data_IF_106164354604
#
_entry.id   IF_106164354604
#
_cell.length_a   1.000
_cell.length_b   1.000
_cell.length_c   1.000
_cell.angle_alpha   90.00
_cell.angle_beta   90.00
_cell.angle_gamma   90.00
#
_symmetry.space_group_name_H-M   'P 1'
#
loop_
_entity.id
_entity.type
_entity.pdbx_description
1 polymer ?
#
# COMPACT_ATOMS: atom_id res chain seq x y z
N UNK A 1 -10.18 10.21 -14.61
CA UNK A 1 -9.23 10.83 -14.32
C UNK A 1 -8.61 10.86 -12.88
N UNK A 2 -7.94 10.59 -12.37
CA UNK A 2 -7.40 10.88 -10.72
C UNK A 2 -7.12 12.44 -10.43
N UNK A 3 -7.09 12.92 -9.50
CA UNK A 3 -6.66 14.28 -9.05
C UNK A 3 -5.60 13.84 -8.88
N UNK A 4 -4.73 15.13 -9.47
CA UNK A 4 -3.21 15.38 -9.35
C UNK A 4 -2.80 15.71 -7.42
N UNK A 5 -1.57 14.94 -6.65
CA UNK A 5 -1.07 15.58 -5.93
C UNK A 5 -0.36 16.67 -5.96
N UNK A 6 -0.09 17.86 -5.25
CA UNK A 6 0.55 19.36 -5.15
C UNK A 6 1.80 19.00 -3.87
N UNK A 7 2.47 19.48 -4.32
CA UNK A 7 3.80 19.38 -2.59
C UNK A 7 3.26 20.13 -1.73
N UNK A 8 2.38 21.50 -1.91
CA UNK A 8 2.12 22.02 -0.40
C UNK A 8 1.30 20.94 0.54
N UNK A 9 0.25 20.06 -0.20
CA UNK A 9 -0.29 19.11 0.41
C UNK A 9 0.27 18.01 1.16
N UNK A 10 1.78 18.29 1.56
CA UNK A 10 2.51 16.81 2.00
C UNK A 10 2.99 17.37 3.09
N UNK A 11 3.43 16.21 3.94
CA UNK A 11 4.00 16.52 5.54
C UNK A 11 4.61 15.17 5.72
N UNK A 12 5.96 15.78 6.25
CA UNK A 12 6.69 14.80 6.47
C UNK A 12 6.69 14.18 8.20
N UNK A 13 6.97 13.28 8.81
CA UNK A 13 6.99 12.48 10.14
C UNK A 13 8.18 11.82 10.20
N UNK A 14 8.94 11.57 11.15
CA UNK A 14 9.95 10.93 11.30
C UNK A 14 9.43 10.23 12.66
N UNK A 15 10.10 8.31 12.82
CA UNK A 15 9.71 8.06 13.82
C UNK A 15 10.57 7.13 14.47
N UNK A 16 11.79 7.70 15.11
CA UNK A 16 13.18 6.77 15.41
C UNK A 16 13.18 5.66 16.09
N UNK A 17 13.47 4.70 16.21
CA UNK A 17 13.26 3.11 16.44
C UNK A 17 12.01 2.65 16.15
N UNK A 18 11.65 2.96 14.81
CA UNK A 18 10.78 2.45 14.25
C UNK A 18 9.07 3.17 14.58
N UNK A 19 8.33 2.53 13.92
CA UNK A 19 6.67 2.65 14.36
C UNK A 19 6.10 1.50 15.49
N UNK A 20 5.55 1.83 16.50
CA UNK A 20 5.10 0.76 17.46
C UNK A 20 4.60 1.83 18.57
N UNK A 21 4.22 1.39 19.54
CA UNK A 21 3.13 1.86 20.59
C UNK A 21 3.94 2.73 21.45
N UNK A 22 5.41 2.68 21.71
CA UNK A 22 6.06 3.32 22.59
C UNK A 22 6.75 4.52 21.98
N UNK A 23 6.99 4.23 20.45
CA UNK A 23 7.54 5.69 19.85
C UNK A 23 6.84 6.67 18.65
N UNK A 24 7.17 7.81 19.25
CA UNK A 24 6.19 8.98 18.97
C UNK A 24 6.58 9.24 17.80
N UNK A 25 5.89 9.66 16.68
CA UNK A 25 6.00 9.98 15.39
C UNK A 25 6.27 11.61 15.50
N UNK A 26 7.34 12.16 14.99
CA UNK A 26 7.90 13.39 15.50
C UNK A 26 7.18 13.95 13.67
N UNK A 27 6.59 15.18 13.78
CA UNK A 27 5.83 15.92 12.81
C UNK A 27 7.76 17.36 12.15
N UNK A 28 8.15 16.84 11.31
CA UNK A 28 9.19 17.65 10.56
C UNK A 28 8.46 18.93 9.87
N UNK A 29 8.04 20.10 10.81
CA UNK A 29 7.42 20.79 10.33
C UNK A 29 7.94 22.06 9.01
N UNK A 30 9.47 22.10 9.08
CA UNK A 30 10.40 23.11 7.99
C UNK A 30 11.05 21.91 7.41
N UNK A 31 10.64 20.83 7.08
CA UNK A 31 10.67 19.81 6.14
C UNK A 31 9.85 19.23 4.87
N UNK A 32 10.75 18.88 4.32
CA UNK A 32 10.22 18.06 2.90
C UNK A 32 10.75 17.31 2.48
N UNK A 33 9.94 16.13 1.63
CA UNK A 33 10.54 15.20 1.54
C UNK A 33 10.34 15.32 -0.35
N UNK A 34 11.67 14.77 -0.88
CA UNK A 34 11.84 14.65 -1.96
C UNK A 34 11.24 13.32 -2.83
N UNK A 35 11.13 13.32 -4.23
CA UNK A 35 10.69 12.12 -5.09
C UNK A 35 11.77 10.48 -4.34
N UNK A 36 10.90 9.78 -4.11
CA UNK A 36 11.25 8.34 -3.66
C UNK A 36 11.82 7.90 -4.72
N UNK A 37 12.67 6.87 -5.17
CA UNK A 37 13.27 5.85 -6.36
C UNK A 37 13.55 4.79 -5.35
N UNK A 38 13.09 3.77 -6.46
CA UNK A 38 13.28 2.39 -6.24
C UNK A 38 13.38 1.52 -6.93
N UNK A 39 14.63 1.00 -7.41
CA UNK A 39 15.13 0.11 -8.20
C UNK A 39 14.69 -0.95 -8.09
N UNK A 40 14.05 -1.60 -9.54
CA UNK A 40 12.84 -2.82 -9.73
C UNK A 40 13.77 -3.38 -10.15
N UNK A 41 15.04 -3.58 -10.23
CA UNK A 41 16.03 -4.82 -10.74
C UNK A 41 16.02 -4.89 -12.60
N UNK A 42 16.80 -4.06 -13.21
CA UNK A 42 17.16 -4.58 -14.28
C UNK A 42 17.14 -5.54 -15.27
N UNK A 43 16.37 -5.72 -15.75
CA UNK A 43 16.70 -6.98 -17.10
C UNK A 43 17.73 -6.74 -17.79
N UNK A 44 18.73 -7.94 -17.67
CA UNK A 44 19.72 -7.84 -18.13
C UNK A 44 19.46 -9.19 -19.71
N UNK A 45 19.38 -8.49 -20.87
CA UNK A 45 19.37 -9.96 -21.97
C UNK A 45 20.51 -10.75 -22.17
N UNK A 46 19.48 -12.06 -22.41
CA UNK A 46 20.09 -13.46 -23.12
C UNK A 46 19.74 -12.78 -24.42
N UNK A 47 21.47 -13.26 -24.97
CA UNK A 47 21.90 -12.41 -26.51
C UNK A 47 22.20 -14.18 -27.18
N UNK A 48 21.44 -14.65 -28.22
CA UNK A 48 22.13 -15.51 -29.65
C UNK A 48 22.37 -14.57 -30.53
N UNK A 49 23.62 -15.20 -30.91
CA UNK A 49 23.99 -14.85 -32.82
C UNK A 49 23.28 -14.66 -33.68
N UNK A 50 22.61 -13.47 -34.58
CA UNK A 50 21.76 -13.71 -35.07
C UNK A 50 21.60 -14.42 -36.35
N UNK A 51 20.72 -15.90 -36.45
CA UNK A 51 21.41 -16.06 -37.62
C UNK A 51 21.25 -16.05 -39.55
N UNK A 52 20.57 -14.97 -39.26
CA UNK A 52 20.25 -14.23 -40.83
C UNK A 52 21.18 -12.97 -41.05
N UNK A 53 21.82 -12.54 -40.00
CA UNK A 53 22.94 -11.29 -40.00
C UNK A 53 24.43 -11.46 -39.27
N UNK A 54 25.31 -11.85 -40.00
CA UNK A 54 26.90 -11.63 -39.74
C UNK A 54 27.03 -10.91 -38.65
N UNK A 55 27.64 -10.81 -37.33
CA UNK A 55 27.75 -9.59 -36.19
C UNK A 55 26.74 -9.55 -35.53
N UNK A 56 25.23 -9.56 -36.11
CA UNK A 56 24.36 -9.01 -35.26
C UNK A 56 24.07 -9.83 -34.23
N UNK A 57 23.20 -9.94 -33.13
CA UNK A 57 22.69 -10.23 -32.20
C UNK A 57 20.94 -10.51 -31.81
N UNK A 58 20.33 -11.63 -31.67
CA UNK A 58 18.96 -11.43 -31.14
C UNK A 58 18.78 -11.02 -29.61
N UNK A 59 17.99 -10.97 -29.08
CA UNK A 59 17.31 -11.10 -27.20
C UNK A 59 16.23 -11.94 -27.45
N UNK A 60 17.06 -13.48 -26.46
CA UNK A 60 15.97 -14.89 -26.47
C UNK A 60 15.59 -14.49 -25.21
N UNK A 61 15.89 -14.19 -24.49
CA UNK A 61 15.09 -13.94 -22.90
C UNK A 61 16.06 -12.88 -22.40
N UNK A 62 15.36 -12.70 -20.86
CA UNK A 62 16.30 -11.78 -20.44
C UNK A 62 16.66 -12.30 -18.12
N UNK A 63 17.21 -12.13 -17.82
CA UNK A 63 17.30 -12.34 -16.38
C UNK A 63 17.09 -11.12 -15.95
N UNK A 64 15.94 -11.31 -14.90
CA UNK A 64 15.84 -9.85 -13.67
C UNK A 64 16.80 -10.15 -13.14
N UNK A 65 17.47 -8.25 -12.44
CA UNK A 65 18.86 -8.46 -11.74
C UNK A 65 17.58 -8.34 -10.46
N UNK A 66 18.37 -8.25 -9.20
CA UNK A 66 18.07 -7.98 -7.90
C UNK A 66 17.08 -6.46 -7.49
N UNK A 67 16.50 -6.74 -6.78
CA UNK A 67 15.90 -5.24 -6.75
C UNK A 67 16.81 -4.26 -5.64
N UNK A 68 17.15 -3.65 -5.68
CA UNK A 68 17.32 -2.20 -4.97
C UNK A 68 16.89 -1.92 -3.69
N UNK A 69 17.42 -1.43 -2.90
CA UNK A 69 16.98 -0.74 -1.81
C UNK A 69 16.02 0.93 -2.46
N UNK A 70 14.84 1.13 -1.52
CA UNK A 70 14.34 2.16 -1.67
C UNK A 70 14.69 3.24 -0.81
N UNK A 71 14.87 4.66 -1.84
CA UNK A 71 15.96 5.50 -1.31
C UNK A 71 15.29 6.56 -1.19
N UNK A 72 15.44 7.50 -0.56
CA UNK A 72 14.90 9.49 -0.76
C UNK A 72 15.17 10.50 0.32
N UNK A 73 15.51 11.76 -0.19
CA UNK A 73 15.62 12.89 0.35
C UNK A 73 14.89 13.45 0.96
N UNK A 74 15.29 14.16 2.13
CA UNK A 74 14.16 14.86 3.17
C UNK A 74 15.19 16.17 3.20
N UNK A 75 14.93 17.76 2.51
CA UNK A 75 15.25 18.81 3.24
C UNK A 75 14.56 19.42 3.84
N UNK A 76 15.40 19.90 4.78
CA UNK A 76 14.99 20.77 6.09
C UNK A 76 15.31 22.24 5.98
N UNK A 77 14.75 23.40 6.47
CA UNK A 77 15.54 24.03 7.35
C UNK A 77 16.19 24.41 8.15
N UNK A 78 17.68 24.71 7.67
CA UNK A 78 18.81 24.81 8.80
C UNK A 78 18.40 25.96 10.03
N UNK A 79 18.06 25.33 11.07
CA UNK A 79 18.22 26.40 12.68
C UNK A 79 19.03 26.91 13.15
N UNK A 80 19.04 27.81 13.95
CA UNK A 80 19.86 28.02 15.11
C UNK A 80 19.83 27.40 16.18
N UNK A 81 18.58 26.54 16.32
CA UNK A 81 18.48 25.62 17.43
C UNK A 81 19.40 23.93 16.77
N UNK A 82 19.92 23.23 17.62
CA UNK A 82 20.49 21.91 17.32
C UNK A 82 19.71 21.07 16.41
N UNK A 83 20.50 20.92 15.41
CA UNK A 83 19.82 20.17 14.03
C UNK A 83 19.62 18.76 14.55
N UNK A 84 17.83 18.70 14.23
CA UNK A 84 17.39 16.88 14.89
C UNK A 84 17.76 15.71 13.70
N UNK A 85 17.90 16.55 12.58
CA UNK A 85 18.52 15.29 11.65
C UNK A 85 20.20 15.18 11.96
N UNK A 86 20.95 15.92 12.12
CA UNK A 86 22.53 15.16 12.21
C UNK A 86 22.44 14.67 13.82
N UNK A 87 21.25 14.88 14.91
CA UNK A 87 21.35 13.44 15.93
C UNK A 87 20.63 12.47 15.72
N UNK A 88 19.79 12.18 14.71
CA UNK A 88 19.26 11.09 14.60
C UNK A 88 20.16 10.36 13.57
N UNK A 89 21.15 11.20 12.87
CA UNK A 89 22.36 10.63 11.87
C UNK A 89 23.45 10.05 12.48
N UNK A 90 23.55 10.85 14.08
CA UNK A 90 24.47 9.98 14.83
C UNK A 90 24.24 9.37 15.55
N UNK A 91 23.06 9.30 16.02
CA UNK A 91 22.74 8.12 16.66
C UNK A 91 22.83 6.69 15.50
N UNK A 92 22.67 6.83 14.73
CA UNK A 92 22.48 5.54 13.71
C UNK A 92 21.73 4.24 13.89
N UNK A 93 20.75 4.56 14.43
CA UNK A 93 19.44 4.29 14.86
C UNK A 93 18.55 3.85 13.69
N UNK A 94 17.91 2.86 13.03
CA UNK A 94 16.85 3.09 11.81
C UNK A 94 15.87 3.95 12.55
N UNK A 95 15.38 4.32 11.49
CA UNK A 95 13.78 5.54 11.72
C UNK A 95 12.49 4.95 10.62
N UNK A 96 11.40 5.02 11.17
CA UNK A 96 10.62 5.18 9.49
C UNK A 96 10.40 6.65 9.25
N UNK A 97 10.59 6.63 7.72
CA UNK A 97 9.88 8.23 7.53
C UNK A 97 8.62 8.32 6.54
N UNK A 98 7.60 8.71 7.00
CA UNK A 98 6.41 9.15 6.43
C UNK A 98 5.86 10.22 6.08
N UNK A 99 5.17 10.17 4.59
CA UNK A 99 5.03 11.64 3.84
C UNK A 99 3.30 11.49 3.94
N UNK A 100 2.57 12.05 4.46
CA UNK A 100 1.70 12.14 5.22
C UNK A 100 0.56 13.50 3.44
N UNK A 101 -0.19 12.93 3.28
CA UNK A 101 -0.90 13.41 1.76
C UNK A 101 -2.06 13.46 1.86
N UNK A 102 -2.96 15.04 2.23
CA UNK A 102 -4.07 15.42 2.30
C UNK A 102 -4.36 16.55 1.68
N UNK A 103 -5.73 16.75 0.85
CA UNK A 103 -5.99 17.90 -0.06
C UNK A 103 -7.16 18.52 0.65
N UNK A 104 -7.92 17.84 1.05
CA UNK A 104 -8.98 18.20 2.44
C UNK A 104 -8.44 18.63 3.58
N UNK A 105 -8.42 17.26 3.91
CA UNK A 105 -7.94 16.87 5.52
C UNK A 105 -6.45 17.93 5.38
N UNK A 106 -6.03 17.85 7.01
CA UNK A 106 -4.93 18.46 7.70
C UNK A 106 -3.96 17.15 7.88
N UNK A 107 -3.19 17.12 6.80
CA UNK A 107 -1.58 15.99 6.79
C UNK A 107 -0.86 16.71 7.93
N UNK A 108 -1.17 16.78 8.93
CA UNK A 108 -0.43 17.43 10.44
C UNK A 108 -1.00 16.37 11.35
N UNK A 109 -2.26 16.08 10.96
CA UNK A 109 -2.86 15.08 12.12
C UNK A 109 -2.58 13.85 11.86
N UNK A 110 -1.80 12.95 12.70
CA UNK A 110 -0.88 11.57 12.30
C UNK A 110 -1.87 10.86 11.95
N UNK A 111 -3.15 10.58 12.68
CA UNK A 111 -3.37 9.07 12.64
C UNK A 111 -4.98 9.31 11.41
N UNK A 112 -5.33 10.31 11.48
CA UNK A 112 -6.21 10.73 10.37
C UNK A 112 -7.07 11.73 9.75
N UNK A 113 -5.64 12.37 9.51
CA UNK A 113 -5.81 13.87 8.55
C UNK A 113 -4.89 13.30 7.32
N UNK A 114 -4.91 12.41 6.85
CA UNK A 114 -4.42 12.07 5.48
C UNK A 114 -5.26 11.50 4.18
N UNK A 115 -5.16 11.86 3.00
CA UNK A 115 -5.89 10.73 2.26
C UNK A 115 -4.87 9.46 1.64
N UNK A 116 -3.65 9.58 1.89
CA UNK A 116 -2.43 8.87 1.65
C UNK A 116 -1.28 9.09 2.42
N UNK A 117 -0.41 8.05 2.98
CA UNK A 117 0.65 8.15 3.53
C UNK A 117 1.94 7.30 2.19
N UNK A 118 3.00 7.61 1.95
CA UNK A 118 4.57 6.98 1.37
C UNK A 118 4.73 6.82 2.76
N UNK A 119 5.16 5.54 3.07
CA UNK A 119 6.12 5.13 4.52
C UNK A 119 7.32 4.36 3.55
N UNK A 120 8.65 4.82 3.88
CA UNK A 120 9.48 4.50 4.48
C UNK A 120 10.60 3.67 5.47
N UNK A 121 9.93 2.22 5.40
CA UNK A 121 10.61 1.27 6.66
C UNK A 121 11.49 1.67 6.81
N UNK A 122 12.10 1.08 8.31
CA UNK A 122 13.58 0.79 8.18
C UNK A 122 14.60 1.61 7.87
N UNK A 123 14.22 2.56 7.76
CA UNK A 123 15.67 3.49 6.60
C UNK A 123 16.34 4.07 7.73
N UNK A 124 17.57 3.90 7.02
CA UNK A 124 19.10 4.70 7.45
C UNK A 124 19.26 6.00 6.95
N UNK A 125 19.80 6.77 7.72
CA UNK A 125 20.65 8.31 7.07
C UNK A 125 21.97 7.69 6.76
N UNK A 126 21.81 7.44 4.92
CA UNK A 126 23.38 7.18 4.61
C UNK A 126 23.55 8.94 4.60
N UNK A 127 23.86 9.98 4.17
CA UNK A 127 23.94 11.28 4.08
C UNK A 127 23.78 12.53 4.94
N UNK A 128 24.23 12.86 5.28
CA UNK A 128 23.55 14.04 6.07
C UNK A 128 24.71 15.24 5.57
N UNK A 129 24.01 16.05 4.64
CA UNK A 129 24.61 17.55 4.47
C UNK A 129 23.94 18.72 4.57
N UNK A 130 24.92 20.25 4.84
CA UNK A 130 24.07 21.18 4.77
C UNK A 130 24.63 22.12 3.82
N UNK A 131 24.11 23.22 3.66
CA UNK A 131 24.17 24.43 2.66
C UNK A 131 25.33 25.15 3.18
N UNK A 132 26.10 26.12 2.52
CA UNK A 132 26.81 26.98 2.48
C UNK A 132 26.48 27.62 4.71
N UNK A 133 27.48 27.73 5.19
CA UNK A 133 27.08 28.15 6.74
C UNK A 133 27.00 29.79 6.62
N UNK A 134 27.99 30.41 5.68
CA UNK A 134 28.63 31.77 5.75
C UNK A 134 28.94 32.85 4.03
N UNK A 135 28.38 34.28 4.25
CA UNK A 135 28.13 34.64 3.20
C UNK A 135 29.81 35.47 3.22
N UNK A 136 30.12 35.44 2.20
CA UNK A 136 31.34 36.16 1.71
C UNK A 136 31.06 37.65 0.60
N UNK A 137 30.03 37.69 0.03
CA UNK A 137 29.53 38.97 -0.35
C UNK A 137 27.90 39.11 -0.59
N UNK A 138 27.23 40.03 -0.94
CA UNK A 138 26.29 40.03 -0.62
C UNK A 138 25.04 39.22 -1.58
N UNK A 139 25.23 39.00 -2.31
CA UNK A 139 24.61 37.92 -3.27
C UNK A 139 24.55 36.19 -2.83
N UNK A 140 25.29 36.29 -1.65
CA UNK A 140 25.20 34.84 -0.70
C UNK A 140 24.16 34.73 0.07
N UNK A 141 23.17 36.20 0.27
CA UNK A 141 22.48 35.71 1.33
C UNK A 141 21.49 34.83 1.26
N UNK A 142 21.52 33.80 1.10
CA UNK A 142 19.76 32.38 1.18
C UNK A 142 20.29 31.61 2.59
N UNK A 143 18.84 31.30 2.31
CA UNK A 143 18.37 30.03 3.32
C UNK A 143 18.96 28.86 3.26
N UNK A 144 19.61 28.36 4.35
CA UNK A 144 20.02 27.84 5.15
C UNK A 144 19.39 26.51 4.91
N UNK A 145 19.85 25.16 4.06
CA UNK A 145 19.05 23.82 4.34
C UNK A 145 19.73 22.93 4.38
N UNK A 146 19.10 22.04 5.27
CA UNK A 146 19.91 20.58 5.26
C UNK A 146 19.30 19.60 4.95
N UNK A 147 20.10 18.39 4.11
CA UNK A 147 19.36 17.88 3.31
C UNK A 147 20.38 16.03 4.13
N UNK A 148 18.66 15.17 4.51
CA UNK A 148 19.17 13.75 4.70
C UNK A 148 18.94 13.06 3.71
N UNK A 149 19.78 11.78 3.36
CA UNK A 149 19.49 10.86 2.44
C UNK A 149 18.75 9.45 2.96
N UNK A 150 18.01 9.18 2.47
CA UNK A 150 17.33 7.66 3.45
C UNK A 150 17.74 6.47 2.63
N UNK A 151 18.25 5.37 3.08
CA UNK A 151 18.17 4.47 2.34
C UNK A 151 17.32 3.28 3.49
N UNK A 152 15.96 2.95 2.44
CA UNK A 152 14.97 2.23 3.57
C UNK A 152 15.12 0.59 2.70
N UNK A 153 14.52 -0.42 4.13
CA UNK A 153 14.08 -1.81 3.42
C UNK A 153 13.31 -1.54 2.63
N UNK A 154 11.73 -0.79 3.23
CA UNK A 154 10.72 -1.15 1.73
C UNK A 154 10.49 0.43 1.67
N UNK A 155 9.68 0.20 1.00
CA UNK A 155 8.33 1.39 0.24
C UNK A 155 7.02 1.31 -0.17
N UNK A 156 6.17 1.49 0.61
CA UNK A 156 4.64 0.97 0.68
C UNK A 156 4.37 2.76 0.53
N UNK A 157 2.67 2.26 0.37
CA UNK A 157 1.78 3.49 0.43
C UNK A 157 0.35 2.98 1.47
N UNK A 158 -0.27 3.65 2.47
CA UNK A 158 -0.87 3.53 3.14
C UNK A 158 -2.06 4.45 2.51
N UNK A 159 -3.39 3.75 2.51
CA UNK A 159 -4.55 4.57 2.21
C UNK A 159 -5.57 3.91 3.24
N UNK A 160 -6.22 4.87 3.87
CA UNK A 160 -7.50 5.43 4.44
C UNK A 160 -8.44 4.61 3.92
N UNK A 161 -8.53 3.25 4.60
CA UNK A 161 -10.23 2.51 4.40
C UNK A 161 -11.34 3.07 4.84
N UNK A 162 -12.14 3.51 4.11
CA UNK A 162 -13.49 4.11 4.42
C UNK A 162 -14.57 2.75 3.79
N UNK A 163 -15.52 2.60 5.13
CA UNK A 163 -16.75 1.96 4.87
C UNK A 163 -18.24 2.68 4.46
N UNK A 164 -18.24 1.94 3.25
CA UNK A 164 -19.58 2.43 2.51
C UNK A 164 -20.64 1.14 2.52
N UNK A 165 -21.53 1.33 2.92
CA UNK A 165 -22.53 0.47 2.56
C UNK A 165 -22.20 -0.07 0.72
N UNK A 166 -23.13 -1.43 0.54
CA UNK A 166 -22.54 -1.84 -1.08
C UNK A 166 -23.80 -2.92 -1.20
N UNK A 167 -24.20 -2.77 -2.26
CA UNK A 167 -25.39 -3.99 -2.58
C UNK A 167 -26.49 -3.89 -1.42
N UNK A 168 -26.79 -2.91 -0.82
CA UNK A 168 -27.83 -3.27 0.11
C UNK A 168 -29.28 -3.95 -0.77
N UNK A 169 -29.50 -3.69 -1.77
CA UNK A 169 -31.00 -4.62 -2.39
C UNK A 169 -30.87 -5.75 -2.76
N UNK A 170 -29.30 -6.59 -2.10
CA UNK A 170 -29.29 -7.69 -2.44
C UNK A 170 -29.00 -8.42 -1.12
N UNK A 171 -28.20 -7.41 -0.15
CA UNK A 171 -28.63 -8.14 1.49
C UNK A 171 -30.04 -8.43 2.25
N UNK A 172 -30.54 -9.15 1.76
CA UNK A 172 -32.05 -9.61 2.12
C UNK A 172 -31.65 -10.09 4.02
N UNK A 173 -30.49 -10.79 4.13
CA UNK A 173 -30.07 -11.45 5.44
C UNK A 173 -29.18 -11.02 6.12
N UNK A 174 -29.26 -11.71 7.65
CA UNK A 174 -27.85 -11.53 8.02
C UNK A 174 -26.56 -12.18 7.12
N UNK A 175 -25.29 -11.69 7.06
CA UNK A 175 -24.17 -11.92 6.54
C UNK A 175 -22.99 -12.49 7.30
N UNK A 176 -23.27 -13.98 7.42
CA UNK A 176 -22.54 -14.43 7.95
C UNK A 176 -21.34 -14.97 7.99
N UNK A 177 -20.46 -14.76 6.61
CA UNK A 177 -19.20 -14.03 6.45
C UNK A 177 -18.60 -13.98 5.00
N UNK A 178 -17.55 -13.07 5.22
CA UNK A 178 -17.27 -12.41 3.89
C UNK A 178 -15.59 -13.24 3.78
N UNK A 179 -15.33 -13.78 2.22
CA UNK A 179 -14.18 -14.01 1.86
C UNK A 179 -13.85 -13.08 0.20
N UNK A 180 -12.55 -12.79 0.99
CA UNK A 180 -11.82 -12.41 -0.35
C UNK A 180 -11.16 -13.45 -0.72
N UNK A 181 -11.39 -14.35 -1.97
CA UNK A 181 -10.95 -15.23 -2.78
C UNK A 181 -10.27 -15.05 -4.03
N UNK A 182 -9.56 -13.95 -3.69
CA UNK A 182 -8.43 -13.41 -4.88
C UNK A 182 -7.23 -13.12 -4.37
N UNK A 183 -5.97 -13.04 -5.53
CA UNK A 183 -4.73 -12.99 -5.72
C UNK A 183 -4.38 -12.28 -6.64
N UNK A 184 -3.10 -11.50 -6.13
CA UNK A 184 -2.37 -10.58 -6.95
C UNK A 184 -1.77 -11.36 -8.19
N UNK A 185 -2.51 -11.51 -9.44
CA UNK A 185 -2.14 -12.41 -10.49
C UNK A 185 -1.47 -11.31 -11.84
N UNK A 186 -0.92 -11.64 -12.79
CA UNK A 186 0.12 -10.80 -13.48
C UNK A 186 -0.46 -11.07 -14.86
N UNK A 187 -1.33 -12.22 -14.72
CA UNK A 187 -2.18 -12.60 -16.02
C UNK A 187 -0.79 -13.65 -16.58
N UNK A 188 0.36 -14.43 -16.03
CA UNK A 188 0.75 -15.46 -16.98
C UNK A 188 0.13 -16.64 -16.92
N UNK A 189 -0.38 -17.15 -16.24
CA UNK A 189 -1.33 -18.34 -15.43
C UNK A 189 -2.63 -18.05 -15.11
N UNK A 190 -3.01 -17.16 -15.35
CA UNK A 190 -4.58 -16.78 -14.95
C UNK A 190 -5.17 -15.36 -15.23
N UNK A 191 -6.61 -15.07 -14.93
CA UNK A 191 -6.70 -13.64 -15.17
C UNK A 191 -6.31 -12.64 -14.44
N UNK A 192 -5.70 -11.77 -15.02
CA UNK A 192 -4.79 -10.45 -14.33
C UNK A 192 -6.03 -9.80 -13.24
N UNK A 193 -5.19 -10.03 -12.17
CA UNK A 193 -6.10 -9.38 -10.80
C UNK A 193 -5.09 -8.83 -9.84
N UNK A 194 -5.85 -7.76 -9.11
CA UNK A 194 -4.86 -7.18 -8.18
C UNK A 194 -5.25 -7.97 -6.98
N UNK A 195 -6.02 -8.75 -6.69
CA UNK A 195 -5.84 -9.28 -5.41
C UNK A 195 -7.14 -8.64 -4.79
N UNK A 196 -7.82 -7.65 -4.97
CA UNK A 196 -9.26 -7.39 -4.10
C UNK A 196 -10.14 -7.14 -4.99
N UNK A 197 -10.27 -7.51 -6.26
CA UNK A 197 -11.29 -7.70 -7.28
C UNK A 197 -12.43 -8.68 -6.73
N UNK A 198 -12.20 -9.90 -6.26
CA UNK A 198 -13.49 -11.03 -6.20
C UNK A 198 -13.76 -11.39 -4.88
N UNK A 199 -14.79 -10.99 -4.68
CA UNK A 199 -15.40 -11.09 -2.93
C UNK A 199 -16.06 -12.11 -3.21
N UNK A 200 -16.93 -12.71 -1.95
CA UNK A 200 -17.90 -13.69 -1.62
C UNK A 200 -18.54 -12.46 -0.48
N UNK A 201 -19.56 -13.09 -0.29
CA UNK A 201 -20.76 -12.78 1.50
C UNK A 201 -21.62 -14.15 1.00
N UNK A 202 -21.67 -14.45 2.30
CA UNK A 202 -22.70 -15.51 2.04
C UNK A 202 -23.96 -15.22 3.36
N UNK A 203 -25.16 -15.14 2.94
CA UNK A 203 -26.35 -14.27 3.45
C UNK A 203 -26.74 -15.77 4.45
N UNK A 204 -27.55 -15.61 5.80
CA UNK A 204 -28.47 -17.03 6.66
C UNK A 204 -29.68 -16.94 5.44
N UNK A 205 -30.45 -17.87 5.96
CA UNK A 205 -32.08 -17.92 5.05
C UNK A 205 -32.73 -16.72 5.78
N UNK A 206 -33.53 -16.39 4.73
CA UNK A 206 -34.71 -15.38 4.91
C UNK A 206 -35.28 -15.67 6.02
N UNK A 207 -35.69 -15.26 7.23
CA UNK A 207 -36.35 -15.21 8.60
C UNK A 207 -37.73 -14.86 8.18
N UNK A 208 -38.00 -14.03 6.56
CA UNK A 208 -39.21 -13.96 6.28
C UNK A 208 -40.10 -15.42 5.34
N UNK A 209 -39.03 -16.15 5.01
CA UNK A 209 -39.71 -17.46 4.75
C UNK A 209 -38.67 -19.03 4.36
N UNK A 210 -39.05 -19.23 5.60
CA UNK A 210 -37.88 -20.19 6.08
C UNK A 210 -38.13 -21.57 5.15
N UNK A 211 -37.67 -21.65 4.38
CA UNK A 211 -37.27 -22.49 3.36
C UNK A 211 -36.69 -22.19 1.48
N UNK A 212 -36.37 -20.49 2.00
CA UNK A 212 -35.57 -20.22 0.80
C UNK A 212 -34.44 -20.48 1.14
N UNK A 213 -33.35 -20.70 0.30
CA UNK A 213 -32.00 -21.36 0.66
C UNK A 213 -31.15 -20.09 0.77
N UNK A 214 -30.16 -20.11 2.11
CA UNK A 214 -29.27 -19.14 1.63
C UNK A 214 -28.44 -18.68 0.43
N UNK A 215 -28.04 -17.80 0.55
CA UNK A 215 -27.81 -16.66 -0.67
C UNK A 215 -26.22 -16.76 -0.52
N UNK A 216 -25.36 -16.74 -1.57
CA UNK A 216 -23.83 -16.15 -1.95
C UNK A 216 -23.68 -14.97 -2.46
N UNK A 217 -23.98 -13.92 -1.99
CA UNK A 217 -23.24 -12.40 -2.77
C UNK A 217 -22.16 -12.39 -3.27
N UNK A 218 -21.68 -11.92 -4.36
CA UNK A 218 -20.68 -12.09 -5.16
C UNK A 218 -20.35 -11.11 -6.01
N UNK A 219 -18.95 -10.83 -5.98
CA UNK A 219 -18.34 -9.81 -6.55
C UNK A 219 -17.29 -10.17 -7.36
N UNK A 220 -16.75 -9.70 -9.35
CA UNK A 220 -15.77 -10.05 -10.01
C UNK A 220 -15.17 -8.52 -9.92
N UNK A 221 -15.91 -7.92 -9.64
CA UNK A 221 -15.18 -6.19 -10.31
C UNK A 221 -14.97 -5.63 -9.43
N UNK A 222 -14.47 -5.86 -8.16
CA UNK A 222 -14.71 -4.67 -7.26
C UNK A 222 -15.74 -4.24 -6.29
N UNK A 223 -17.06 -4.79 -6.91
CA UNK A 223 -18.25 -4.29 -6.15
C UNK A 223 -18.79 -3.12 -7.29
N UNK A 224 -18.60 -3.22 -8.28
CA UNK A 224 -19.44 -1.78 -9.49
C UNK A 224 -20.29 -3.26 -10.17
N UNK A 225 -20.29 -4.70 -9.82
CA UNK A 225 -21.68 -5.36 -10.25
C UNK A 225 -21.55 -6.39 -8.77
N UNK A 226 -22.54 -6.72 -8.57
CA UNK A 226 -22.77 -7.35 -7.46
C UNK A 226 -23.83 -8.29 -7.78
N UNK A 227 -23.75 -9.49 -8.05
CA UNK A 227 -24.74 -10.76 -8.37
C UNK A 227 -24.82 -11.67 -6.82
N UNK A 228 -26.07 -12.31 -7.18
CA UNK A 228 -26.56 -13.34 -6.10
C UNK A 228 -26.50 -14.34 -6.60
N UNK A 229 -26.27 -15.84 -5.58
CA UNK A 229 -27.15 -17.20 -6.24
C UNK A 229 -27.25 -17.82 -5.09
N UNK A 230 -27.84 -19.20 -4.73
CA UNK A 230 -28.65 -19.78 -4.03
C UNK A 230 -27.63 -20.51 -3.76
N UNK A 231 -27.16 -21.13 -2.27
CA UNK A 231 -26.76 -22.30 -1.73
C UNK A 231 -27.69 -23.53 -2.26
N UNK A 232 -27.25 -24.31 -3.74
CA UNK A 232 -28.59 -25.15 -3.67
C UNK A 232 -28.54 -26.53 -2.79
N UNK A 233 -26.64 -26.50 -2.46
CA UNK A 233 -26.29 -27.90 -1.83
C UNK A 233 -26.88 -27.73 0.01
N UNK A 234 -27.52 -26.99 0.81
CA UNK A 234 -27.78 -26.57 2.11
C UNK A 234 -29.49 -27.07 2.13
N UNK A 235 -29.98 -27.77 3.08
CA UNK A 235 -30.91 -28.49 3.62
C UNK A 235 -31.98 -27.11 3.46
N UNK A 236 -33.05 -26.91 3.39
CA UNK A 236 -34.23 -26.50 3.54
C UNK A 236 -34.07 -25.34 4.98
N UNK A 237 -33.46 -25.87 5.75
CA UNK A 237 -33.48 -25.91 7.52
C UNK A 237 -32.44 -25.57 7.94
N UNK A 238 -31.07 -25.67 6.99
CA UNK A 238 -29.80 -25.71 7.27
C UNK A 238 -29.03 -24.23 7.34
N UNK A 239 -28.52 -23.79 8.03
CA UNK A 239 -27.64 -22.58 8.33
C UNK A 239 -26.36 -22.27 7.81
N UNK A 240 -26.07 -21.37 7.10
CA UNK A 240 -24.50 -21.76 6.93
C UNK A 240 -24.14 -20.81 7.81
N UNK A 241 -22.79 -21.51 8.61
CA UNK A 241 -22.12 -21.14 9.93
C UNK A 241 -20.66 -20.15 9.36
N UNK A 242 -20.58 -20.64 8.15
CA UNK A 242 -18.94 -19.64 7.65
C UNK A 242 -18.62 -20.29 6.07
N UNK A 243 -17.34 -20.04 5.77
CA UNK A 243 -17.21 -19.90 4.27
C UNK A 243 -15.93 -19.83 3.93
N UNK A 244 -15.25 -20.70 2.99
CA UNK A 244 -13.55 -20.57 2.88
C UNK A 244 -13.53 -20.77 1.01
N UNK A 245 -12.39 -20.15 1.04
CA UNK A 245 -11.38 -20.18 -0.41
C UNK A 245 -11.07 -22.11 -0.81
N UNK A 246 -11.11 -22.59 -1.03
CA UNK A 246 -10.45 -23.51 -1.72
C UNK A 246 -10.16 -24.01 -2.70
N UNK A 247 -9.00 -23.87 -3.23
CA UNK A 247 -8.75 -23.60 -4.42
C UNK A 247 -9.50 -23.43 -5.44
N UNK A 248 -10.01 -23.36 -6.65
CA UNK A 248 -11.30 -22.86 -7.45
C UNK A 248 -12.47 -22.76 -6.72
N UNK A 249 -12.66 -23.54 -5.62
CA UNK A 249 -13.95 -23.87 -5.02
C UNK A 249 -14.24 -22.79 -4.04
N UNK A 250 -15.72 -22.75 -3.74
CA UNK A 250 -16.15 -22.40 -2.64
C UNK A 250 -16.79 -23.28 -1.57
N UNK A 251 -16.04 -23.30 -0.36
CA UNK A 251 -16.83 -24.01 0.49
C UNK A 251 -17.72 -23.44 1.65
N UNK A 252 -19.17 -24.20 1.74
CA UNK A 252 -19.63 -23.07 2.32
C UNK A 252 -19.74 -24.17 3.57
N UNK A 253 -20.06 -23.85 4.80
CA UNK A 253 -19.77 -24.31 5.99
C UNK A 253 -21.28 -24.51 6.84
N UNK A 254 -21.81 -25.52 7.24
CA UNK A 254 -23.27 -25.72 8.18
C UNK A 254 -22.64 -26.56 9.43
N UNK A 255 -23.13 -25.88 10.60
CA UNK A 255 -22.54 -26.76 11.75
C UNK A 255 -24.11 -27.35 12.60
N UNK A 256 -25.47 -27.18 11.74
CA UNK A 256 -26.80 -27.77 11.60
C UNK A 256 -26.79 -29.40 12.09
N UNK A 257 -25.96 -29.73 11.34
CA UNK A 257 -26.01 -30.99 11.05
C UNK A 257 -24.75 -31.82 12.20
N UNK A 258 -24.18 -30.76 12.88
CA UNK A 258 -22.91 -31.27 14.19
C UNK A 258 -23.82 -32.06 15.37
N UNK A 259 -25.20 -32.04 15.41
CA UNK A 259 -25.51 -31.86 16.94
C UNK A 259 -26.05 -33.52 17.06
#
# INVERSE_FOLDING_TARGET
MGKRVRTPFTRVFTIEDRAGPANVPVYQGQARAMGPSWDMGDRTPIREPDPNRYGAFIIVDAIKGERGLPTMSIEARYQFTISEFLRIARRGCPLDAQVHIGECQDPRDFNGGWDKILVLENADISTWSAGELGALEQGEDAVVNETIDLNAFDLYELKQIFFSELAAAEVTGEVVAVVICDSVQCGICGIPSTGCQTFFAITEQQVASPGLPAEIIFSEDAGATVEETNVGTLGADEDPSGMACVGTNRVVISNDDCA
#
